data_IF_339166131862
#
_entry.id   IF_339166131862
#
_cell.length_a   1.000
_cell.length_b   1.000
_cell.length_c   1.000
_cell.angle_alpha   90.00
_cell.angle_beta   90.00
_cell.angle_gamma   90.00
#
_symmetry.space_group_name_H-M   'P 1'
#
loop_
_entity.id
_entity.type
_entity.pdbx_description
1 polymer ?
#
# COMPACT_ATOMS: atom_id res chain seq x y z
N UNK A 1 -14.57 2.19 12.58
CA UNK A 1 -14.11 3.03 13.21
C UNK A 1 -14.23 3.91 12.77
N UNK A 2 -14.55 5.67 13.54
CA UNK A 2 -14.29 6.65 13.42
C UNK A 2 -12.30 7.53 12.51
N UNK A 3 -12.77 8.54 12.15
CA UNK A 3 -11.28 8.99 11.64
C UNK A 3 -10.12 9.35 12.35
N UNK A 4 -10.30 9.73 13.66
CA UNK A 4 -9.38 9.74 14.92
C UNK A 4 -8.67 8.45 15.11
N UNK A 5 -9.58 7.64 15.30
CA UNK A 5 -9.23 5.74 15.82
C UNK A 5 -8.33 5.26 14.84
N UNK A 6 -8.90 5.70 13.26
CA UNK A 6 -8.06 5.24 11.89
C UNK A 6 -6.65 6.12 11.43
N UNK A 7 -6.61 6.99 12.21
CA UNK A 7 -5.39 7.77 12.63
C UNK A 7 -4.40 7.60 13.38
N UNK A 8 -4.81 7.04 14.52
CA UNK A 8 -3.65 6.39 15.43
C UNK A 8 -3.80 5.10 15.29
N UNK A 9 -4.52 4.42 14.76
CA UNK A 9 -3.94 2.89 13.73
C UNK A 9 -2.98 3.55 12.62
N UNK A 10 -2.93 4.47 11.96
CA UNK A 10 -1.91 4.55 11.14
C UNK A 10 -0.57 5.30 11.96
N UNK A 11 -0.45 5.61 12.50
CA UNK A 11 0.68 6.05 13.49
C UNK A 11 1.66 5.23 14.21
N UNK A 12 0.50 3.98 14.63
CA UNK A 12 0.63 2.60 15.20
C UNK A 12 1.67 1.66 14.02
N UNK A 13 1.14 2.06 12.96
CA UNK A 13 1.44 1.16 12.06
C UNK A 13 2.77 1.81 11.17
N UNK A 14 2.89 3.15 11.45
CA UNK A 14 4.42 3.82 10.86
C UNK A 14 5.12 3.29 12.19
N UNK A 15 4.96 3.68 13.42
CA UNK A 15 6.09 3.30 14.33
C UNK A 15 6.49 1.77 13.84
N UNK A 16 5.40 0.78 14.06
CA UNK A 16 5.82 -0.30 13.85
C UNK A 16 6.66 -0.98 12.61
N UNK A 17 6.78 0.23 11.60
CA UNK A 17 7.18 -0.32 10.24
C UNK A 17 8.40 0.48 10.69
N UNK A 18 9.20 1.66 11.34
CA UNK A 18 9.88 1.98 11.75
C UNK A 18 10.82 1.26 12.21
N UNK A 19 10.14 0.20 13.27
CA UNK A 19 10.99 -0.79 14.43
C UNK A 19 11.52 -2.04 13.50
N UNK A 20 10.29 -2.58 13.21
CA UNK A 20 10.96 -3.77 11.98
C UNK A 20 12.17 -3.31 10.96
N UNK A 21 12.54 -1.89 10.62
CA UNK A 21 13.35 -1.64 9.84
C UNK A 21 14.77 -1.48 11.06
N UNK A 22 14.32 -0.71 11.68
CA UNK A 22 15.37 -0.59 12.89
C UNK A 22 15.94 -1.51 13.37
N UNK A 23 15.17 -2.96 13.64
CA UNK A 23 15.81 -3.92 14.49
C UNK A 23 16.16 -4.91 13.12
N UNK A 24 15.72 -4.91 12.04
CA UNK A 24 16.28 -5.17 10.65
C UNK A 24 17.55 -5.39 9.87
N UNK A 25 17.65 -4.18 10.37
CA UNK A 25 18.93 -3.52 10.10
C UNK A 25 19.33 -3.11 8.58
N UNK A 26 17.84 -2.81 7.91
CA UNK A 26 17.48 -3.07 6.25
C UNK A 26 15.97 -2.94 6.33
N UNK A 27 15.77 -1.98 4.96
CA UNK A 27 14.28 -1.71 4.83
C UNK A 27 14.11 -0.74 4.14
N UNK A 28 12.80 -0.56 3.29
CA UNK A 28 12.54 0.72 3.05
C UNK A 28 11.22 1.80 3.84
N UNK A 29 12.05 2.37 4.80
CA UNK A 29 10.83 3.67 5.49
C UNK A 29 10.46 3.97 4.92
N UNK A 30 10.94 5.22 3.74
CA UNK A 30 10.41 6.07 3.02
C UNK A 30 8.35 5.84 2.38
N UNK A 31 9.20 4.96 1.73
CA UNK A 31 7.94 4.60 0.65
C UNK A 31 6.92 3.54 1.49
N UNK A 32 7.21 3.20 2.70
CA UNK A 32 6.18 2.55 3.97
C UNK A 32 5.28 3.23 4.58
N UNK A 33 6.22 4.33 5.42
CA UNK A 33 5.52 5.77 6.10
C UNK A 33 4.23 6.52 5.37
N UNK A 34 5.09 6.20 3.98
CA UNK A 34 3.78 7.71 2.78
C UNK A 34 2.52 7.00 2.66
N UNK A 35 2.05 5.35 2.72
CA UNK A 35 0.93 5.07 2.52
C UNK A 35 0.09 4.13 3.75
N UNK A 36 0.49 4.79 4.84
CA UNK A 36 0.12 4.23 6.53
C UNK A 36 -1.29 4.70 6.43
N UNK A 37 -1.51 5.46 6.37
CA UNK A 37 -3.34 6.59 6.43
C UNK A 37 -3.80 5.34 5.46
N UNK A 38 -3.80 5.17 4.02
CA UNK A 38 -4.12 4.07 3.09
C UNK A 38 -4.74 2.55 3.93
N UNK A 39 -3.04 2.37 4.09
CA UNK A 39 -3.24 1.34 4.65
C UNK A 39 -4.32 0.74 6.15
N UNK A 40 -3.94 1.81 7.04
CA UNK A 40 -5.06 1.83 8.06
C UNK A 40 -6.77 1.93 7.74
N UNK A 41 -6.94 2.71 6.78
CA UNK A 41 -8.20 2.55 5.95
C UNK A 41 -8.60 1.34 5.79
N UNK A 42 -7.98 0.68 4.23
CA UNK A 42 -7.94 -0.82 3.59
C UNK A 42 -8.52 -1.66 4.84
N UNK A 43 -7.34 -1.93 5.67
CA UNK A 43 -7.34 -3.21 6.76
C UNK A 43 -7.93 -3.08 7.72
N UNK A 44 -8.49 -1.93 8.36
CA UNK A 44 -9.44 -1.51 9.46
C UNK A 44 -10.79 -1.18 9.60
N UNK A 45 -11.04 -0.49 7.99
CA UNK A 45 -12.18 0.11 8.18
C UNK A 45 -13.17 -0.73 6.87
N UNK A 46 -12.21 -0.66 5.72
CA UNK A 46 -13.25 -1.22 3.97
C UNK A 46 -13.05 -2.75 3.68
N UNK A 47 -12.10 -3.45 4.16
CA UNK A 47 -11.59 -4.71 3.68
C UNK A 47 -12.66 -5.31 4.25
N UNK A 48 -13.20 -6.51 3.77
CA UNK A 48 -13.92 -7.65 4.31
C UNK A 48 -12.83 -8.89 4.22
N UNK A 49 -11.84 -8.77 5.35
CA UNK A 49 -11.10 -9.88 5.67
C UNK A 49 -10.94 -10.28 7.23
N UNK A 50 -10.73 -11.99 6.80
CA UNK A 50 -10.93 -12.51 8.17
C UNK A 50 -9.52 -12.88 8.93
N UNK A 51 -8.47 -12.89 9.33
CA UNK A 51 -7.73 -13.44 10.16
C UNK A 51 -7.30 -14.39 10.67
N UNK A 52 -8.80 -15.04 11.58
CA UNK A 52 -9.03 -16.46 11.79
C UNK A 52 -9.22 -17.16 10.53
N UNK A 53 -9.34 -16.88 9.12
CA UNK A 53 -10.01 -17.30 8.61
C UNK A 53 -9.15 -17.04 6.88
N UNK A 54 -7.94 -16.85 6.64
CA UNK A 54 -7.43 -15.86 5.89
C UNK A 54 -7.39 -16.59 4.59
N UNK A 55 -7.85 -17.88 4.15
CA UNK A 55 -8.37 -18.94 2.72
C UNK A 55 -9.41 -18.63 2.43
N UNK A 56 -10.92 -17.47 3.33
CA UNK A 56 -11.88 -17.52 2.99
C UNK A 56 -12.04 -16.93 1.62
N UNK A 57 -13.17 -17.44 0.98
CA UNK A 57 -13.01 -17.55 -0.59
C UNK A 57 -13.49 -16.00 -1.35
N UNK A 58 -14.57 -15.58 -0.22
CA UNK A 58 -15.31 -14.84 -0.52
C UNK A 58 -14.82 -13.08 -0.09
N UNK A 59 -13.58 -13.39 0.74
CA UNK A 59 -12.35 -11.89 1.21
C UNK A 59 -12.12 -11.18 0.34
N UNK A 60 -12.29 -9.78 0.47
CA UNK A 60 -11.58 -9.16 -0.28
C UNK A 60 -10.13 -9.40 -0.35
N UNK A 61 -8.96 -8.51 -1.74
CA UNK A 61 -7.52 -9.17 -1.55
C UNK A 61 -7.18 -7.57 -1.78
N UNK A 62 -5.77 -7.82 -1.87
CA UNK A 62 -5.20 -6.51 -0.94
C UNK A 62 -3.35 -6.98 -1.54
N UNK A 63 -3.32 -6.05 -2.92
CA UNK A 63 -1.78 -6.07 -3.53
C UNK A 63 -0.98 -5.42 -2.80
N UNK A 64 0.11 -5.06 -2.36
CA UNK A 64 1.43 -4.02 -2.50
C UNK A 64 2.04 -4.45 -3.51
N UNK A 65 1.83 -3.64 -4.99
CA UNK A 65 2.97 -3.44 -5.88
C UNK A 65 4.18 -3.30 -5.89
N UNK A 66 4.21 -1.98 -5.34
CA UNK A 66 5.76 -1.83 -4.77
C UNK A 66 5.64 -2.63 -3.55
N UNK A 67 6.26 -3.60 -3.76
CA UNK A 67 6.98 -4.27 -2.40
C UNK A 67 7.72 -4.29 -1.54
N UNK A 68 8.70 -3.59 -1.80
CA UNK A 68 9.49 -2.55 -0.97
C UNK A 68 9.46 -2.15 -0.11
N UNK A 69 7.93 -1.23 -0.25
CA UNK A 69 7.28 -0.33 1.32
C UNK A 69 6.56 -1.96 1.95
N UNK A 70 7.33 -3.42 1.75
CA UNK A 70 6.47 -4.42 2.95
C UNK A 70 6.43 -4.23 4.32
N UNK A 71 7.24 -3.29 4.77
CA UNK A 71 7.33 -3.20 6.35
C UNK A 71 5.76 -2.87 6.92
N UNK A 72 5.21 -1.61 6.13
CA UNK A 72 3.61 -1.35 6.50
C UNK A 72 2.77 -2.59 6.86
N UNK A 73 2.80 -3.28 5.89
CA UNK A 73 1.57 -4.41 5.25
C UNK A 73 2.58 -5.05 5.97
N UNK A 74 3.69 -5.84 6.78
CA UNK A 74 3.73 -6.46 7.71
C UNK A 74 2.96 -6.13 8.98
N UNK A 75 3.24 -5.05 8.86
CA UNK A 75 2.34 -3.75 10.79
C UNK A 75 0.71 -3.61 10.87
N UNK A 76 0.52 -3.89 9.16
CA UNK A 76 -0.83 -3.97 9.05
C UNK A 76 -1.36 -5.21 9.01
N UNK A 77 -0.92 -6.27 8.77
CA UNK A 77 -1.32 -7.84 9.05
C UNK A 77 -1.12 -8.37 10.33
N UNK A 78 -0.20 -7.79 11.35
CA UNK A 78 0.22 -8.16 12.41
C UNK A 78 -1.02 -7.49 12.73
N UNK A 79 -1.48 -6.46 13.26
CA UNK A 79 -1.93 -5.35 14.17
C UNK A 79 -3.62 -6.26 14.07
N UNK A 80 -3.99 -6.35 12.44
CA UNK A 80 -5.33 -7.14 12.37
C UNK A 80 -4.89 -8.64 12.63
N UNK A 81 -4.43 -9.22 13.34
CA UNK A 81 -4.31 -10.21 14.03
C UNK A 81 -4.03 -11.68 13.27
N UNK A 82 -3.34 -11.57 12.00
CA UNK A 82 -3.37 -12.37 10.99
C UNK A 82 -1.50 -13.32 11.54
N UNK A 83 -0.88 -12.78 12.74
CA UNK A 83 0.04 -13.62 13.01
C UNK A 83 0.23 -13.80 14.65
N UNK A 84 0.14 -15.09 15.59
CA UNK A 84 0.00 -15.03 16.91
C UNK A 84 1.01 -15.10 17.02
N UNK A 85 2.29 -14.45 16.77
CA UNK A 85 3.33 -13.54 17.37
C UNK A 85 3.77 -12.28 17.52
N UNK A 86 3.82 -11.68 18.20
CA UNK A 86 4.41 -10.04 18.27
C UNK A 86 5.47 -9.92 17.06
N UNK A 87 5.06 -8.86 16.16
CA UNK A 87 5.91 -8.83 15.07
C UNK A 87 7.45 -8.14 15.61
N UNK A 88 7.86 -7.99 17.12
CA UNK A 88 9.05 -7.04 17.18
C UNK A 88 9.86 -8.55 17.25
N UNK A 89 9.45 -9.79 17.28
CA UNK A 89 10.57 -10.93 17.72
C UNK A 89 11.12 -11.20 16.49
N UNK A 90 10.47 -11.08 14.90
CA UNK A 90 10.53 -10.91 13.77
C UNK A 90 11.42 -9.94 13.29
N UNK A 91 12.43 -10.43 12.88
CA UNK A 91 13.80 -9.34 12.14
C UNK A 91 13.14 -9.82 10.32
N UNK A 92 12.88 -8.17 10.16
CA UNK A 92 13.06 -8.08 8.30
C UNK A 92 14.01 -8.44 7.84
N UNK A 93 13.99 -9.19 7.01
CA UNK A 93 15.04 -9.73 5.75
C UNK A 93 15.98 -11.06 6.58
N UNK A 94 15.81 -10.80 7.55
CA UNK A 94 16.95 -11.76 8.58
C UNK A 94 16.73 -13.62 7.38
N UNK A 95 17.74 -14.15 7.58
CA UNK A 95 17.64 -15.82 7.27
C UNK A 95 16.51 -16.53 7.64
N UNK A 96 15.79 -17.31 7.06
CA UNK A 96 14.64 -18.29 7.45
C UNK A 96 13.58 -17.16 7.67
N UNK A 97 13.25 -15.76 8.12
CA UNK A 97 11.95 -14.75 8.55
C UNK A 97 11.34 -14.81 7.42
N UNK A 98 10.14 -15.16 8.13
CA UNK A 98 8.54 -14.76 7.03
C UNK A 98 8.71 -13.59 6.17
N UNK A 99 9.45 -12.50 7.00
CA UNK A 99 8.87 -11.07 6.73
C UNK A 99 10.31 -10.79 5.90
N UNK A 100 9.91 -10.92 4.66
CA UNK A 100 10.73 -11.04 3.46
C UNK A 100 10.88 -9.22 3.18
N UNK A 101 12.87 -8.92 2.12
CA UNK A 101 12.45 -7.73 1.91
C UNK A 101 11.47 -7.23 0.70
N UNK A 102 10.43 -8.27 0.42
CA UNK A 102 9.06 -8.36 -0.48
C UNK A 102 8.46 -9.23 -0.11
N UNK A 103 6.87 -8.85 0.15
CA UNK A 103 5.90 -9.73 0.54
C UNK A 103 6.16 -10.96 -0.17
N UNK A 104 5.91 -12.40 0.19
CA UNK A 104 6.02 -13.67 -0.25
C UNK A 104 5.01 -14.55 -0.27
N UNK A 105 3.59 -14.63 -0.83
CA UNK A 105 2.31 -15.42 -0.41
C UNK A 105 2.82 -16.62 0.04
N UNK A 106 3.22 -17.49 -0.29
CA UNK A 106 3.26 -18.62 0.54
C UNK A 106 4.35 -19.09 2.07
N UNK A 107 4.78 -18.04 2.24
CA UNK A 107 5.66 -17.64 3.50
C UNK A 107 4.95 -16.75 4.48
N UNK A 108 4.30 -15.74 4.04
CA UNK A 108 3.62 -14.76 5.03
C UNK A 108 2.17 -14.84 4.83
N UNK A 109 1.26 -15.24 6.22
CA UNK A 109 -0.08 -15.82 6.18
C UNK A 109 -1.03 -14.20 5.67
N UNK A 110 -1.61 -14.18 4.83
CA UNK A 110 -2.24 -12.75 4.56
C UNK A 110 -1.93 -11.92 3.41
N UNK A 111 -0.51 -12.66 2.88
CA UNK A 111 -0.35 -11.74 1.59
C UNK A 111 -0.49 -12.62 0.27
N UNK A 112 -1.39 -12.13 -0.66
CA UNK A 112 -2.50 -12.60 -1.54
C UNK A 112 -1.41 -12.42 -3.18
N UNK A 113 -0.28 -11.96 -2.81
CA UNK A 113 0.73 -11.66 -4.09
C UNK A 113 1.98 -11.67 -3.51
N UNK A 114 3.11 -12.43 -4.35
CA UNK A 114 4.45 -12.77 -3.96
C UNK A 114 4.82 -10.96 -5.31
N UNK A 115 5.12 -10.10 -4.48
CA UNK A 115 5.58 -9.03 -5.33
C UNK A 115 6.93 -9.03 -5.05
N UNK A 116 7.73 -7.42 -5.72
CA UNK A 116 8.86 -7.58 -5.90
C UNK A 116 9.49 -6.59 -7.78
N UNK A 117 8.55 -7.75 -8.21
CA UNK A 117 9.00 -6.78 -9.94
C UNK A 117 7.78 -5.53 -10.10
N UNK A 118 8.47 -4.58 -9.88
CA UNK A 118 7.73 -3.38 -9.96
C UNK A 118 6.87 -3.62 -11.77
N UNK A 119 5.30 -2.94 -11.29
CA UNK A 119 4.06 -3.05 -12.81
C UNK A 119 3.48 -4.29 -12.57
N UNK A 120 3.86 -5.35 -12.19
CA UNK A 120 3.23 -6.51 -12.12
C UNK A 120 1.78 -6.38 -11.63
N UNK A 121 1.59 -5.62 -10.23
CA UNK A 121 0.75 -5.87 -9.09
C UNK A 121 -0.38 -5.59 -9.95
N UNK A 122 -0.56 -4.36 -11.01
CA UNK A 122 -2.05 -3.98 -11.61
C UNK A 122 -2.45 -5.18 -12.04
N UNK A 123 -1.91 -6.22 -13.33
CA UNK A 123 -1.73 -7.18 -14.20
C UNK A 123 -2.83 -8.44 -13.27
N UNK A 124 -1.92 -8.48 -12.11
CA UNK A 124 -2.02 -9.53 -11.55
C UNK A 124 -3.56 -9.49 -10.87
N UNK A 125 -3.76 -8.18 -10.26
CA UNK A 125 -5.18 -7.89 -9.39
C UNK A 125 -5.96 -7.83 -10.68
N UNK A 126 -5.80 -7.53 -11.70
CA UNK A 126 -6.59 -7.41 -13.05
C UNK A 126 -7.46 -9.02 -13.01
N UNK A 127 -6.22 -9.56 -13.17
CA UNK A 127 -6.85 -11.39 -12.71
C UNK A 127 -7.78 -11.75 -12.17
N UNK A 128 -7.27 -11.43 -10.86
CA UNK A 128 -8.01 -11.73 -9.64
C UNK A 128 -9.51 -11.22 -10.14
N UNK A 129 -9.53 -10.01 -10.44
CA UNK A 129 -10.63 -9.18 -10.15
C UNK A 129 -11.71 -9.53 -11.18
N UNK A 130 -11.11 -10.26 -12.51
CA UNK A 130 -11.32 -11.03 -13.51
C UNK A 130 -12.25 -12.33 -13.01
N UNK A 131 -11.30 -13.21 -12.26
CA UNK A 131 -11.76 -14.42 -11.93
C UNK A 131 -13.31 -14.12 -10.63
N UNK A 132 -13.00 -13.04 -9.73
CA UNK A 132 -14.12 -12.89 -9.17
C UNK A 132 -15.61 -12.74 -9.81
N UNK A 133 -15.50 -11.89 -11.02
CA UNK A 133 -15.90 -11.50 -11.85
C UNK A 133 -16.95 -12.69 -12.69
N UNK A 134 -15.99 -13.70 -13.27
CA UNK A 134 -16.49 -15.15 -13.63
C UNK A 134 -16.87 -16.02 -12.80
N UNK A 135 -16.57 -15.75 -11.69
CA UNK A 135 -17.18 -16.93 -10.42
C UNK A 135 -18.26 -16.25 -9.87
N UNK A 136 -18.63 -15.15 -10.37
CA UNK A 136 -19.99 -13.92 -9.67
C UNK A 136 -19.78 -13.81 -8.42
N UNK A 137 -18.72 -14.02 -7.49
CA UNK A 137 -18.04 -13.30 -6.88
C UNK A 137 -18.57 -11.46 -6.16
N UNK A 138 -18.58 -11.17 -5.09
CA UNK A 138 -18.74 -10.18 -5.01
C UNK A 138 -17.63 -8.99 -4.09
N UNK A 139 -16.43 -9.82 -3.84
CA UNK A 139 -15.19 -9.49 -3.64
C UNK A 139 -14.79 -8.41 -4.64
N UNK A 140 -14.24 -7.74 -3.87
CA UNK A 140 -12.95 -6.19 -4.45
C UNK A 140 -11.41 -6.72 -3.96
N UNK A 141 -10.82 -6.30 -5.42
CA UNK A 141 -9.17 -5.85 -5.20
C UNK A 141 -8.86 -4.90 -5.24
N UNK A 142 -7.95 -4.64 -3.81
CA UNK A 142 -7.34 -3.37 -3.80
C UNK A 142 -5.96 -3.45 -3.79
N UNK A 143 -5.61 -2.53 -4.94
CA UNK A 143 -3.73 -2.36 -5.40
C UNK A 143 -3.16 -1.00 -4.80
N UNK A 144 -1.69 -0.86 -3.73
CA UNK A 144 -1.47 -0.03 -3.98
C UNK A 144 0.01 0.32 -5.06
N UNK A 145 0.20 1.06 -5.55
CA UNK A 145 1.05 1.25 -6.66
C UNK A 145 1.61 2.40 -6.11
N UNK A 146 3.53 2.78 -6.63
CA UNK A 146 3.98 3.80 -6.26
C UNK A 146 3.80 4.78 -8.17
N UNK A 147 4.03 5.96 -7.84
CA UNK A 147 3.60 6.80 -8.99
C UNK A 147 5.33 6.76 -10.02
N UNK A 148 6.37 6.36 -9.59
CA UNK A 148 7.60 5.80 -10.23
C UNK A 148 7.29 4.67 -10.54
N UNK A 149 6.38 3.75 -10.45
CA UNK A 149 6.23 2.47 -10.82
C UNK A 149 5.63 2.73 -11.82
N UNK A 150 4.80 3.77 -11.98
CA UNK A 150 3.97 3.82 -13.20
C UNK A 150 4.80 4.63 -14.76
N UNK A 151 6.03 4.08 -14.62
CA UNK A 151 7.05 4.61 -15.76
C UNK A 151 7.05 2.50 -16.18
N UNK A 152 6.71 1.76 -15.53
CA UNK A 152 6.81 0.25 -15.98
C UNK A 152 5.76 0.32 -16.88
N UNK A 153 6.21 -0.25 -18.45
CA UNK A 153 5.31 -0.12 -19.51
C UNK A 153 4.22 -1.45 -19.07
N UNK A 154 4.16 -2.31 -18.40
CA UNK A 154 3.28 -3.46 -18.00
C UNK A 154 2.46 -2.88 -17.13
N UNK A 155 2.53 -1.48 -16.32
CA UNK A 155 1.12 -1.49 -15.63
C UNK A 155 0.42 -0.81 -16.74
N UNK A 156 0.26 -0.24 -17.89
CA UNK A 156 -0.29 0.16 -19.11
C UNK A 156 -1.07 -0.82 -19.71
N UNK A 157 -0.67 -1.67 -19.81
CA UNK A 157 -1.11 -3.45 -20.39
C UNK A 157 -2.35 -3.38 -19.25
N UNK A 158 -1.39 -3.99 -18.12
CA UNK A 158 -2.49 -4.15 -17.11
C UNK A 158 -4.00 -3.16 -16.73
N UNK A 159 -3.40 -1.94 -16.78
CA UNK A 159 -4.77 -0.82 -17.30
C UNK A 159 -5.48 -0.61 -18.13
N UNK A 160 -4.98 -0.87 -19.34
CA UNK A 160 -5.62 -1.15 -20.56
C UNK A 160 -6.69 -2.71 -20.66
N UNK A 161 -6.69 -3.73 -20.19
CA UNK A 161 -6.97 -4.95 -20.05
C UNK A 161 -8.06 -4.51 -18.67
N UNK A 162 -7.51 -4.15 -17.91
CA UNK A 162 -8.58 -3.62 -16.80
C UNK A 162 -10.36 -3.08 -17.18
N UNK A 163 -9.88 -1.82 -17.71
CA UNK A 163 -11.00 -1.40 -18.73
C UNK A 163 -11.38 -2.37 -19.57
N UNK A 164 -10.90 -2.43 -20.88
CA UNK A 164 -11.75 -3.60 -21.67
C UNK A 164 -12.31 -4.54 -20.89
N UNK A 165 -12.00 -5.34 -19.64
CA UNK A 165 -12.98 -6.36 -18.81
C UNK A 165 -13.35 -5.14 -18.21
N UNK A 166 -14.13 -4.47 -18.13
CA UNK A 166 -15.04 -3.41 -16.73
C UNK A 166 -14.83 -3.85 -15.62
N UNK A 167 -13.89 -4.12 -15.23
CA UNK A 167 -13.33 -4.72 -13.61
C UNK A 167 -13.70 -3.69 -12.67
N UNK A 168 -14.89 -2.99 -12.40
CA UNK A 168 -15.75 -2.54 -11.21
C UNK A 168 -15.13 -2.90 -9.83
N UNK A 169 -14.77 -4.23 -9.61
CA UNK A 169 -14.25 -4.75 -8.18
C UNK A 169 -12.69 -4.57 -8.78
N UNK A 170 -12.08 -3.65 -9.36
CA UNK A 170 -10.55 -3.42 -9.38
C UNK A 170 -10.45 -1.82 -8.71
N UNK A 171 -9.80 -1.40 -7.71
CA UNK A 171 -10.03 -0.55 -6.69
C UNK A 171 -8.02 0.24 -6.85
N UNK A 172 -7.71 1.13 -7.80
CA UNK A 172 -6.14 1.02 -7.44
C UNK A 172 -5.90 2.40 -6.71
N UNK A 173 -4.87 2.58 -5.83
CA UNK A 173 -4.19 3.65 -4.92
C UNK A 173 -2.93 4.19 -5.57
N UNK A 174 -2.49 4.71 -6.08
CA UNK A 174 -1.62 5.55 -6.60
C UNK A 174 -1.03 6.53 -5.24
N UNK A 175 0.19 5.78 -4.50
CA UNK A 175 1.27 6.77 -3.67
C UNK A 175 2.06 7.47 -4.73
N UNK A 176 1.17 9.03 -4.64
CA UNK A 176 2.05 10.04 -5.26
C UNK A 176 2.55 11.01 -4.73
N UNK A 177 3.87 10.30 -4.39
CA UNK A 177 4.77 11.14 -3.45
C UNK A 177 6.24 11.53 -4.02
N UNK A 178 6.27 11.80 -5.17
CA UNK A 178 6.85 12.45 -6.31
C UNK A 178 8.39 11.96 -6.56
N UNK A 179 8.49 10.53 -5.63
CA UNK A 179 9.94 10.78 -5.27
C UNK A 179 10.05 8.43 -5.65
N UNK A 180 11.30 8.16 -6.40
CA UNK A 180 11.62 6.99 -7.17
C UNK A 180 13.27 6.93 -6.54
N UNK A 181 13.94 5.42 -6.54
CA UNK A 181 14.70 5.33 -6.26
C UNK A 181 16.24 6.32 -6.19
N UNK A 182 16.29 6.85 -7.75
CA UNK A 182 17.56 7.65 -8.03
C UNK A 182 17.20 9.34 -8.00
N UNK A 183 15.72 9.61 -8.47
CA UNK A 183 15.43 10.70 -8.29
C UNK A 183 14.07 11.21 -8.08
N UNK A 184 13.89 12.15 -8.41
CA UNK A 184 12.15 12.88 -8.37
C UNK A 184 11.32 12.04 -9.70
N UNK A 185 10.32 11.58 -9.56
CA UNK A 185 9.32 11.25 -10.38
C UNK A 185 9.09 12.14 -11.72
N UNK A 186 9.48 13.72 -11.31
CA UNK A 186 9.18 14.72 -12.38
C UNK A 186 10.70 14.74 -13.27
N UNK A 187 12.03 14.60 -12.54
CA UNK A 187 13.07 14.43 -13.35
C UNK A 187 13.39 13.76 -14.09
N UNK A 188 12.71 12.62 -13.92
CA UNK A 188 13.35 11.12 -14.55
C UNK A 188 12.54 11.41 -16.08
N UNK A 189 11.16 11.27 -15.91
CA UNK A 189 10.02 11.03 -16.89
C UNK A 189 9.09 12.34 -16.65
N UNK A 190 9.36 12.97 -15.54
CA UNK A 190 7.88 14.44 -16.28
C UNK A 190 6.92 13.82 -15.72
N UNK A 191 6.36 13.18 -15.55
CA UNK A 191 4.55 12.46 -15.82
C UNK A 191 3.90 12.65 -14.67
N UNK A 192 3.56 13.95 -14.33
CA UNK A 192 2.34 14.30 -13.16
C UNK A 192 0.97 14.43 -13.51
N UNK A 193 0.70 14.01 -14.76
CA UNK A 193 -1.01 14.01 -15.06
C UNK A 193 -1.55 12.66 -15.16
N UNK A 194 -1.02 11.64 -13.88
CA UNK A 194 -1.45 10.39 -13.53
C UNK A 194 -3.15 10.47 -13.66
N UNK A 195 -3.97 11.26 -13.41
CA UNK A 195 -5.40 11.04 -12.91
C UNK A 195 -5.70 11.09 -14.61
N UNK A 196 -5.82 11.63 -15.35
CA UNK A 196 -6.14 11.94 -16.73
C UNK A 196 -5.50 11.28 -17.53
N UNK A 197 -4.40 10.60 -17.52
CA UNK A 197 -3.76 9.15 -18.06
C UNK A 197 -4.69 8.09 -17.68
N UNK A 198 -4.56 8.12 -16.48
CA UNK A 198 -6.09 6.34 -15.98
C UNK A 198 -7.19 7.28 -16.85
N UNK A 199 -7.70 8.26 -16.66
CA UNK A 199 -9.15 8.70 -17.41
C UNK A 199 -9.24 7.99 -18.97
N UNK A 200 -8.23 8.79 -19.65
CA UNK A 200 -8.00 8.18 -20.95
C UNK A 200 -7.86 6.93 -21.82
N UNK A 201 -7.67 6.06 -20.11
CA UNK A 201 -7.76 4.85 -20.22
C UNK A 201 -9.17 4.14 -20.10
N UNK A 202 -10.21 5.27 -19.72
CA UNK A 202 -11.94 4.91 -19.22
C UNK A 202 -11.83 4.49 -17.92
N UNK A 203 -11.07 4.63 -16.87
CA UNK A 203 -11.07 4.43 -15.61
C UNK A 203 -11.61 5.56 -14.66
N UNK A 204 -12.75 5.24 -13.77
CA UNK A 204 -13.05 6.26 -12.82
C UNK A 204 -11.78 6.78 -12.05
N UNK A 205 -11.51 8.40 -12.09
CA UNK A 205 -10.37 8.79 -11.54
C UNK A 205 -10.26 9.25 -10.50
N UNK A 206 -9.73 9.78 -9.45
CA UNK A 206 -9.83 10.42 -8.27
C UNK A 206 -8.71 10.80 -7.70
N UNK A 207 -8.28 12.29 -7.30
CA UNK A 207 -7.14 12.74 -7.04
C UNK A 207 -7.61 13.08 -5.38
N UNK A 208 -6.96 12.95 -4.56
CA UNK A 208 -7.13 13.31 -2.83
C UNK A 208 -6.12 13.50 -2.24
N UNK A 209 -6.32 14.08 -0.77
CA UNK A 209 -5.15 13.85 0.03
C UNK A 209 -4.74 12.79 0.80
N UNK A 210 -3.55 12.29 0.18
CA UNK A 210 -3.64 10.60 0.38
C UNK A 210 -3.21 10.45 2.44
N UNK A 211 -3.44 11.62 2.68
CA UNK A 211 -3.23 11.80 4.10
C UNK A 211 -4.51 12.19 5.15
N UNK A 212 -5.64 12.58 4.53
CA UNK A 212 -6.85 13.04 4.69
C UNK A 212 -7.94 11.48 4.90
N UNK A 213 -8.08 10.60 6.36
CA UNK A 213 -8.71 9.71 6.16
C UNK A 213 -10.16 9.49 5.94
N UNK A 214 -10.52 11.11 5.76
CA UNK A 214 -12.56 11.24 5.56
C UNK A 214 -11.91 11.17 3.95
N UNK A 215 -11.53 11.19 3.44
CA UNK A 215 -11.08 11.75 1.29
C UNK A 215 -10.95 10.36 1.23
N UNK A 216 -9.72 9.21 1.79
CA UNK A 216 -9.64 8.12 1.66
C UNK A 216 -10.75 7.37 1.59
N UNK A 217 -11.90 7.08 2.81
CA UNK A 217 -13.25 7.09 2.81
C UNK A 217 -14.06 6.92 1.85
N UNK A 218 -14.26 8.35 1.47
CA UNK A 218 -14.80 8.81 0.59
C UNK A 218 -14.74 8.67 -0.87
N UNK A 219 -13.48 8.53 -1.11
CA UNK A 219 -13.28 8.70 -2.63
C UNK A 219 -13.26 6.59 -2.47
N UNK A 220 -12.93 5.79 -1.19
CA UNK A 220 -13.76 3.86 -2.05
C UNK A 220 -15.00 4.29 -2.11
N UNK A 221 -15.96 5.04 -0.82
CA UNK A 221 -17.13 4.80 -1.37
C UNK A 221 -17.68 5.14 -2.96
N UNK A 222 -17.19 6.23 -3.03
CA UNK A 222 -17.37 6.74 -4.85
C UNK A 222 -16.85 5.40 -5.64
N UNK A 223 -15.64 4.82 -5.46
CA UNK A 223 -14.80 3.74 -6.52
C UNK A 223 -16.08 2.56 -6.21
N UNK A 224 -16.64 2.02 -5.69
CA UNK A 224 -17.72 1.15 -5.15
C UNK A 224 -19.10 1.18 -6.17
N UNK A 225 -19.32 2.65 -5.96
CA UNK A 225 -19.98 2.88 -6.54
C UNK A 225 -20.08 3.06 -8.17
N UNK A 226 -18.87 3.19 -8.90
CA UNK A 226 -18.62 3.33 -9.80
C UNK A 226 -18.80 1.80 -10.88
N UNK A 227 -19.70 1.72 -11.55
CA UNK A 227 -20.48 0.25 -12.35
C UNK A 227 -19.78 0.73 -13.93
N UNK A 228 -19.49 -0.38 -14.27
CA UNK A 228 -18.59 -1.08 -15.28
C UNK A 228 -17.06 -0.73 -16.11
N UNK A 229 -16.32 0.31 -14.59
CA UNK A 229 -15.12 1.20 -14.74
C UNK A 229 -14.47 0.28 -13.43
N UNK A 230 -13.30 0.14 -13.86
CA UNK A 230 -12.23 -0.17 -12.55
C UNK A 230 -11.84 1.47 -11.59
N UNK A 231 -11.84 1.46 -10.65
CA UNK A 231 -11.61 2.36 -10.35
C UNK A 231 -9.74 2.50 -9.66
N UNK A 232 -9.51 3.86 -10.03
CA UNK A 232 -8.14 4.51 -9.46
C UNK A 232 -8.09 5.60 -8.01
N UNK A 233 -7.47 5.85 -7.45
CA UNK A 233 -7.54 6.83 -6.46
C UNK A 233 -6.26 7.44 -6.50
N UNK A 234 -6.02 8.28 -6.82
CA UNK A 234 -4.39 8.86 -7.19
C UNK A 234 -4.42 9.73 -5.40
N UNK A 235 -3.54 9.56 -4.79
CA UNK A 235 -3.03 9.89 -3.40
C UNK A 235 -2.12 10.68 -3.52
N UNK A 236 -2.29 12.07 -3.07
CA UNK A 236 -1.02 12.69 -2.72
C UNK A 236 -0.24 13.13 -1.51
N UNK A 237 0.59 12.43 -1.71
CA UNK A 237 1.28 11.51 -0.45
C UNK A 237 3.12 12.10 -0.04
N UNK A 238 3.11 12.40 1.04
CA UNK A 238 4.30 12.69 2.13
C UNK A 238 4.86 11.49 1.70
N UNK A 239 6.74 11.34 0.80
CA UNK A 239 7.40 10.10 1.21
C UNK A 239 8.19 10.02 2.97
N UNK A 240 8.05 9.20 3.69
CA UNK A 240 8.36 9.37 4.62
C UNK A 240 7.70 9.91 5.84
N UNK A 241 6.25 10.39 5.54
CA UNK A 241 5.41 10.96 6.33
C UNK A 241 5.34 10.67 7.99
N UNK A 242 5.35 11.34 8.67
CA UNK A 242 5.12 11.48 10.15
C UNK A 242 6.22 11.69 10.79
N UNK A 243 7.82 11.33 10.38
CA UNK A 243 8.74 11.47 11.05
C UNK A 243 9.58 13.04 10.36
N UNK A 244 9.71 14.07 10.64
CA UNK A 244 10.37 15.02 10.20
C UNK A 244 11.83 15.01 10.12
N UNK A 245 12.97 14.09 9.88
CA UNK A 245 13.61 13.51 9.48
C UNK A 245 13.91 13.55 8.17
N UNK A 246 12.57 12.70 7.72
CA UNK A 246 12.26 11.20 6.37
C UNK A 246 11.43 12.26 5.32
N UNK A 247 10.46 13.46 6.17
CA UNK A 247 9.61 13.56 5.44
C UNK A 247 10.37 14.45 3.76
N UNK A 248 9.78 14.08 2.36
CA UNK A 248 10.30 14.56 1.48
C UNK A 248 11.70 13.98 0.66
N UNK A 249 12.09 13.51 1.86
CA UNK A 249 13.91 13.54 1.91
C UNK A 249 14.02 12.06 1.09
N UNK A 250 14.35 11.79 0.02
CA UNK A 250 15.06 10.99 -0.56
C UNK A 250 16.00 9.89 -0.67
N UNK A 251 16.82 10.17 -0.09
CA UNK A 251 17.70 9.41 0.87
C UNK A 251 17.39 8.15 1.44
N UNK A 252 15.64 8.52 2.17
CA UNK A 252 15.38 7.40 3.06
C UNK A 252 14.46 6.47 2.03
N UNK A 253 14.05 6.19 0.97
CA UNK A 253 13.87 5.74 -0.09
C UNK A 253 14.28 3.86 0.66
N UNK A 254 15.43 3.97 0.71
CA UNK A 254 16.00 2.55 1.79
C UNK A 254 17.04 3.13 2.46
N UNK A 255 17.28 2.96 3.64
CA UNK A 255 17.84 3.41 5.02
C UNK A 255 17.18 2.72 6.29
N UNK A 256 18.45 3.07 7.43
CA UNK A 256 18.12 2.06 9.02
C UNK A 256 18.12 3.26 9.37
N UNK A 257 17.20 4.28 10.59
CA UNK A 257 17.28 5.34 11.43
C UNK A 257 19.12 4.82 12.65
N UNK A 258 19.38 5.80 12.78
CA UNK A 258 20.44 5.68 14.12
C UNK A 258 19.76 5.88 15.58
N UNK A 259 19.91 5.25 16.35
CA UNK A 259 19.84 5.11 17.41
C UNK A 259 18.55 6.12 17.58
N UNK A 260 19.59 7.58 17.63
CA UNK A 260 18.89 9.41 18.31
C UNK A 260 17.68 9.17 17.19
N UNK A 261 17.76 8.65 15.96
CA UNK A 261 16.61 8.87 15.06
C UNK A 261 15.71 7.93 15.26
N UNK A 262 15.84 6.58 15.56
CA UNK A 262 15.01 6.11 16.44
C UNK A 262 14.06 6.44 17.64
N UNK A 263 15.17 7.17 18.49
CA UNK A 263 14.67 7.69 19.66
C UNK A 263 13.34 8.80 19.18
N UNK A 264 13.95 9.42 18.32
CA UNK A 264 13.36 10.84 17.73
C UNK A 264 11.75 10.29 17.12
N UNK A 265 11.94 8.87 16.08
CA UNK A 265 10.70 8.68 15.81
C UNK A 265 10.00 8.23 17.24
N UNK A 266 10.39 7.51 18.27
CA UNK A 266 9.47 7.40 19.27
C UNK A 266 8.61 8.72 19.90
N UNK A 267 9.44 9.27 20.05
CA UNK A 267 8.93 10.62 20.48
C UNK A 267 8.04 11.76 19.16
N UNK A 268 7.90 11.41 18.00
CA UNK A 268 6.76 11.90 17.14
C UNK A 268 5.83 11.17 16.25
N UNK A 269 5.90 9.31 16.53
CA UNK A 269 4.60 9.03 15.97
C UNK A 269 4.66 7.97 17.10
N UNK A 270 5.27 7.85 18.29
CA UNK A 270 5.05 6.78 18.85
C UNK A 270 4.29 6.44 19.97
N UNK A 271 3.19 7.58 19.75
CA UNK A 271 1.93 7.77 20.75
C UNK A 271 2.60 8.28 22.02
N UNK A 272 1.74 9.45 22.92
CA UNK A 272 1.52 9.36 24.11
C UNK A 272 1.02 8.02 25.00
N UNK A 273 1.49 7.64 25.60
CA UNK A 273 1.45 6.68 26.33
C UNK A 273 -0.29 7.37 27.09
#
# INVERSE_FOLDING_TARGET
MNSTELKQVADHLRMTAVDMVYKGKDGHPGPALSIADIMAVLFFDEMRIDPANPEWEDRDRFILSKGHACPIYYAALSEKGYFGEKIEDFKLRALGSRFQGHPVMNKTKGVDMTSGSLGNGISIAGGMALAGKYRKKDYYVYVIVGDGELQEGVCWEGINSAAAHKLDNLIVFVDKNGWQSGSSVQETIGSNNIKERFEAFRWNAQEIDGHDISAIKAAVTKAKEAKGKPSVIVCDCVKGKGLSFMENDNAWHKGVPTEEQYQQAVKEIGGAE
#
